data_IF_796708375401
#
_entry.id   IF_796708375401
#
_cell.length_a   1.000
_cell.length_b   1.000
_cell.length_c   1.000
_cell.angle_alpha   90.00
_cell.angle_beta   90.00
_cell.angle_gamma   90.00
#
_symmetry.space_group_name_H-M   'P 1'
#
loop_
_entity.id
_entity.type
_entity.pdbx_description
1 polymer ?
#
# COMPACT_ATOMS: atom_id res chain seq x y z
N UNK A 1 0.03 0.19 -10.14
CA UNK A 1 -0.49 1.15 -10.00
C UNK A 1 -0.33 1.79 -10.31
N UNK A 2 -1.80 2.97 -10.67
CA UNK A 2 -2.42 4.41 -11.17
C UNK A 2 -2.41 5.21 -10.26
N UNK A 3 -1.34 6.25 -10.35
CA UNK A 3 -2.02 7.38 -9.74
C UNK A 3 -2.16 8.50 -10.56
N UNK A 4 -4.09 9.31 -9.96
CA UNK A 4 -4.83 10.25 -10.63
C UNK A 4 -4.45 11.15 -10.08
N UNK A 5 -4.38 12.33 -10.76
CA UNK A 5 -3.93 13.73 -10.05
C UNK A 5 -5.07 15.31 -10.88
N UNK A 6 -5.38 15.59 -10.04
CA UNK A 6 -5.97 16.44 -10.42
C UNK A 6 -5.31 18.23 -10.09
N UNK A 7 -5.50 19.47 -11.30
CA UNK A 7 -4.63 20.47 -11.55
C UNK A 7 -5.00 21.13 -9.76
N UNK A 8 -5.81 21.34 -9.59
CA UNK A 8 -6.42 22.24 -8.55
C UNK A 8 -6.26 21.86 -6.66
N UNK A 9 -5.22 20.70 -7.17
CA UNK A 9 -4.97 20.30 -5.91
C UNK A 9 -4.00 20.95 -4.97
N UNK A 10 -4.29 21.42 -4.32
CA UNK A 10 -2.72 22.67 -4.40
C UNK A 10 -1.80 22.31 -3.15
N UNK A 11 -1.38 21.30 -3.10
CA UNK A 11 -0.27 20.92 -2.30
C UNK A 11 0.42 19.21 -2.60
N UNK A 12 -0.14 18.82 -3.90
CA UNK A 12 0.20 17.50 -4.72
C UNK A 12 0.97 17.26 -4.51
N UNK A 13 1.87 18.19 -5.26
CA UNK A 13 3.43 18.15 -5.34
C UNK A 13 4.53 18.01 -4.41
N UNK A 14 3.98 18.76 -3.06
CA UNK A 14 5.02 18.74 -2.32
C UNK A 14 4.52 17.35 -1.60
N UNK A 15 3.64 16.51 -1.55
CA UNK A 15 2.50 14.84 -1.31
C UNK A 15 4.04 13.98 -1.90
N UNK A 16 3.85 14.61 -3.26
CA UNK A 16 4.42 13.57 -4.05
C UNK A 16 5.91 12.92 -3.36
N UNK A 17 6.85 14.14 -3.47
CA UNK A 17 8.04 13.62 -2.96
C UNK A 17 8.11 12.55 -1.33
N UNK A 18 7.17 12.50 -0.82
CA UNK A 18 6.75 11.95 0.47
C UNK A 18 6.80 10.84 -0.01
N UNK A 19 6.81 9.54 -1.27
CA UNK A 19 6.64 8.31 -1.30
C UNK A 19 5.63 7.57 -2.85
N UNK A 20 4.38 9.13 -2.79
CA UNK A 20 3.62 8.28 -3.91
C UNK A 20 4.73 8.33 -5.47
N UNK A 21 5.66 8.84 -5.63
CA UNK A 21 6.95 8.60 -6.62
C UNK A 21 7.03 7.46 -7.25
N UNK A 22 7.18 6.84 -5.86
CA UNK A 22 8.04 5.20 -5.77
C UNK A 22 7.42 4.05 -5.93
N UNK A 23 6.09 4.31 -6.03
CA UNK A 23 4.75 3.18 -5.99
C UNK A 23 4.40 3.27 -7.09
N UNK A 24 4.23 4.81 -8.15
CA UNK A 24 3.23 4.72 -9.09
C UNK A 24 4.26 4.26 -10.92
N UNK A 25 3.21 3.43 -11.21
CA UNK A 25 3.53 2.94 -12.31
C UNK A 25 2.94 3.40 -13.64
N UNK A 26 1.95 4.33 -13.15
CA UNK A 26 1.63 5.68 -14.29
C UNK A 26 1.28 6.34 -13.62
N UNK A 27 1.20 7.58 -14.55
CA UNK A 27 0.53 8.48 -13.79
C UNK A 27 -0.38 9.34 -14.97
N UNK A 28 -1.84 9.98 -14.08
CA UNK A 28 -3.05 10.43 -14.92
C UNK A 28 -2.73 11.57 -14.48
N UNK A 29 -2.96 12.84 -15.26
CA UNK A 29 -3.58 13.86 -15.13
C UNK A 29 -4.76 14.19 -15.02
N UNK A 30 -5.49 13.94 -14.85
CA UNK A 30 -7.22 14.36 -14.70
C UNK A 30 -7.65 15.62 -14.79
N UNK A 31 -8.54 15.81 -15.98
CA UNK A 31 -9.53 17.07 -15.50
C UNK A 31 -8.30 18.06 -16.23
N UNK A 32 -7.67 17.67 -17.72
CA UNK A 32 -6.74 18.09 -17.86
C UNK A 32 -7.00 19.44 -18.60
N UNK A 33 -8.56 20.19 -19.10
CA UNK A 33 -9.04 20.90 -19.79
C UNK A 33 -8.68 22.17 -18.40
N UNK A 34 -8.33 22.32 -17.39
CA UNK A 34 -7.93 22.99 -16.25
C UNK A 34 -6.96 23.79 -16.00
N UNK A 35 -6.68 25.26 -15.63
CA UNK A 35 -5.49 25.58 -15.69
C UNK A 35 -4.70 24.58 -14.46
N UNK A 36 -3.29 24.78 -14.66
CA UNK A 36 -2.14 24.62 -14.00
C UNK A 36 -2.35 22.87 -14.56
N UNK A 37 -2.83 22.07 -15.27
CA UNK A 37 -2.55 20.87 -15.66
C UNK A 37 -1.36 20.60 -16.79
N UNK A 38 -1.01 21.32 -17.78
CA UNK A 38 0.73 21.57 -17.92
C UNK A 38 1.43 22.22 -17.48
N UNK A 39 1.60 22.30 -16.34
CA UNK A 39 2.53 22.71 -15.09
C UNK A 39 2.83 21.51 -14.85
N UNK A 40 1.83 20.83 -13.99
CA UNK A 40 1.70 19.44 -13.21
C UNK A 40 2.49 18.05 -14.15
N UNK A 41 1.90 18.58 -15.12
CA UNK A 41 2.61 17.59 -16.52
C UNK A 41 4.17 17.75 -16.81
N UNK A 42 4.71 18.92 -16.47
CA UNK A 42 6.04 19.33 -16.99
C UNK A 42 6.78 19.03 -15.70
N UNK A 43 6.24 19.14 -14.34
CA UNK A 43 6.98 19.18 -12.84
C UNK A 43 7.19 17.75 -12.69
N UNK A 44 5.74 16.97 -13.45
CA UNK A 44 6.07 15.19 -12.80
C UNK A 44 7.38 14.44 -13.97
N UNK A 45 7.17 15.21 -15.31
CA UNK A 45 7.87 14.45 -16.25
C UNK A 45 9.94 15.02 -15.35
N UNK A 46 9.77 16.14 -15.56
CA UNK A 46 10.94 16.39 -14.65
C UNK A 46 11.77 15.54 -13.57
N UNK A 47 10.82 15.57 -12.21
CA UNK A 47 11.06 14.57 -11.71
C UNK A 47 11.48 12.88 -11.99
N UNK A 48 10.81 12.71 -12.70
CA UNK A 48 10.78 11.34 -13.47
C UNK A 48 12.21 11.16 -14.05
N UNK A 49 12.53 11.94 -14.93
CA UNK A 49 13.79 12.21 -15.39
C UNK A 49 15.02 12.03 -14.49
N UNK A 50 14.73 12.92 -13.14
CA UNK A 50 15.95 12.65 -12.31
C UNK A 50 15.70 11.72 -11.38
N UNK A 51 15.00 10.50 -11.66
CA UNK A 51 14.99 9.22 -10.96
C UNK A 51 15.67 8.15 -11.50
N UNK A 52 16.22 7.05 -10.73
CA UNK A 52 16.91 6.53 -11.12
C UNK A 52 16.11 5.42 -12.46
N UNK A 53 16.82 4.91 -13.74
CA UNK A 53 16.22 4.65 -14.65
C UNK A 53 15.74 3.02 -13.79
N UNK A 54 14.71 3.10 -14.19
CA UNK A 54 14.03 1.53 -13.89
C UNK A 54 13.53 1.07 -15.45
N UNK A 55 13.68 -0.61 -15.25
CA UNK A 55 14.04 -1.20 -16.55
C UNK A 55 12.10 -0.58 -17.09
N UNK A 56 10.74 -0.13 -16.25
CA UNK A 56 9.84 0.11 -17.05
C UNK A 56 10.03 2.18 -16.99
N UNK A 57 9.56 2.55 -17.98
CA UNK A 57 9.31 4.32 -18.37
C UNK A 57 8.11 4.50 -17.19
N UNK A 58 8.04 5.03 -16.56
CA UNK A 58 6.65 5.44 -16.11
C UNK A 58 5.97 6.92 -16.73
N UNK A 59 4.96 6.06 -17.43
CA UNK A 59 4.21 7.09 -18.30
C UNK A 59 3.59 8.19 -17.38
N UNK A 60 3.32 9.50 -17.85
CA UNK A 60 2.36 10.71 -17.71
C UNK A 60 1.29 10.81 -18.63
N UNK A 61 0.35 10.72 -18.41
CA UNK A 61 -1.09 10.86 -19.52
C UNK A 61 -1.56 12.00 -18.59
N UNK A 62 -2.47 12.73 -19.96
CA UNK A 62 -3.19 13.83 -19.78
C UNK A 62 -5.06 12.88 -20.34
N UNK A 63 -5.54 13.48 -19.15
CA UNK A 63 -7.33 12.93 -19.66
C UNK A 63 -8.08 14.00 -19.11
N UNK A 64 -9.01 13.80 -19.65
CA UNK A 64 -10.43 14.63 -19.41
C UNK A 64 -11.91 13.92 -19.46
N UNK A 65 -11.78 12.84 -18.30
CA UNK A 65 -12.61 11.93 -18.03
C UNK A 65 -14.07 11.88 -18.35
N UNK A 66 -14.43 12.93 -18.04
CA UNK A 66 -15.94 13.32 -18.38
C UNK A 66 -16.24 13.65 -19.94
N UNK A 67 -15.39 14.14 -20.57
CA UNK A 67 -15.28 14.09 -22.18
C UNK A 67 -14.73 12.77 -22.76
N UNK A 68 -14.37 11.86 -22.51
CA UNK A 68 -13.91 10.71 -22.57
C UNK A 68 -12.46 11.02 -23.39
N UNK A 69 -11.68 12.32 -22.83
CA UNK A 69 -10.47 12.40 -23.92
C UNK A 69 -9.16 11.76 -22.85
N UNK A 70 -8.65 11.22 -23.67
CA UNK A 70 -6.96 10.33 -23.21
C UNK A 70 -7.41 8.67 -22.82
N UNK A 71 -8.81 8.67 -22.49
CA UNK A 71 -8.83 7.78 -22.00
C UNK A 71 -8.47 5.89 -22.22
N UNK A 72 -8.59 6.11 -23.67
CA UNK A 72 -8.15 4.84 -24.52
C UNK A 72 -6.76 4.93 -24.36
N UNK A 73 -5.75 5.86 -24.52
CA UNK A 73 -4.51 5.98 -23.98
C UNK A 73 -3.91 5.63 -23.21
N UNK A 74 -4.69 5.80 -21.69
CA UNK A 74 -4.95 5.12 -20.74
C UNK A 74 -4.94 3.64 -20.71
N UNK A 75 -6.00 3.00 -21.25
CA UNK A 75 -6.01 1.93 -21.52
C UNK A 75 -5.04 0.71 -22.12
N UNK A 76 -4.72 1.69 -23.57
CA UNK A 76 -3.81 1.32 -24.60
C UNK A 76 -2.02 0.86 -23.28
N UNK A 77 -1.92 1.74 -22.52
CA UNK A 77 -0.83 2.09 -21.41
C UNK A 77 -0.93 0.98 -20.21
N UNK A 78 -2.13 0.75 -19.97
CA UNK A 78 -2.55 -0.04 -19.02
C UNK A 78 -2.09 -1.49 -19.48
N UNK A 79 -2.46 -1.82 -21.28
CA UNK A 79 -2.07 -3.07 -21.53
C UNK A 79 -0.26 -3.47 -21.75
N UNK A 80 0.12 -2.49 -22.34
CA UNK A 80 1.36 -2.31 -22.27
C UNK A 80 1.83 -2.57 -21.12
N UNK A 81 1.58 -1.77 -20.02
CA UNK A 81 2.08 -2.14 -18.67
C UNK A 81 2.19 -3.56 -18.18
N UNK A 82 0.66 -4.34 -18.11
CA UNK A 82 0.17 -5.68 -18.38
C UNK A 82 1.18 -6.53 -18.85
N UNK A 83 1.94 -6.48 -20.32
CA UNK A 83 2.19 -7.11 -20.84
C UNK A 83 4.02 -7.43 -20.25
N UNK A 84 4.14 -6.04 -19.86
CA UNK A 84 5.74 -6.06 -19.19
C UNK A 84 5.69 -6.51 -17.63
N UNK A 85 4.49 -6.31 -17.07
CA UNK A 85 4.89 -7.12 -15.95
C UNK A 85 4.71 -8.71 -16.27
N UNK A 86 3.93 -9.08 -17.47
CA UNK A 86 4.18 -10.92 -17.52
C UNK A 86 5.38 -11.46 -18.47
N UNK A 87 6.41 -9.83 -19.09
CA UNK A 87 7.38 -10.66 -19.71
C UNK A 87 8.48 -10.38 -19.45
N UNK A 88 8.27 -9.95 -17.50
CA UNK A 88 9.90 -9.60 -16.78
C UNK A 88 9.49 -10.81 -15.49
N UNK A 89 10.67 -11.89 -15.14
CA UNK A 89 10.99 -12.79 -14.17
C UNK A 89 11.13 -11.96 -12.82
N UNK A 90 11.49 -10.85 -13.26
CA UNK A 90 12.18 -10.02 -11.57
C UNK A 90 10.59 -9.45 -11.50
N UNK A 91 9.58 -8.70 -12.52
CA UNK A 91 8.37 -8.17 -11.90
C UNK A 91 7.62 -9.80 -10.97
N UNK A 92 7.66 -10.86 -11.88
CA UNK A 92 7.15 -12.12 -11.09
C UNK A 92 7.55 -12.13 -9.56
N UNK A 93 8.67 -12.51 -9.02
CA UNK A 93 9.12 -11.83 -7.90
C UNK A 93 8.63 -10.86 -6.88
N UNK A 94 9.02 -9.27 -7.69
CA UNK A 94 8.29 -8.69 -6.74
C UNK A 94 6.83 -8.48 -6.58
N UNK A 95 6.25 -9.03 -7.27
CA UNK A 95 4.73 -9.25 -6.93
C UNK A 95 4.55 -10.22 -5.89
N UNK A 96 5.22 -11.44 -6.13
CA UNK A 96 5.31 -12.62 -5.04
C UNK A 96 5.56 -11.73 -3.73
N UNK A 97 6.96 -11.44 -3.88
CA UNK A 97 7.05 -10.30 -2.55
C UNK A 97 5.88 -9.80 -1.87
N UNK A 98 5.54 -9.22 -2.94
CA UNK A 98 4.42 -8.30 -2.74
C UNK A 98 3.03 -8.75 -1.68
N UNK A 99 2.57 -9.90 -2.45
CA UNK A 99 1.56 -10.90 -2.03
C UNK A 99 1.76 -11.67 -0.71
N UNK A 100 2.85 -11.99 -0.37
CA UNK A 100 3.65 -12.77 0.45
C UNK A 100 3.89 -11.83 1.90
N UNK A 101 3.81 -10.51 1.81
CA UNK A 101 3.97 -9.37 2.26
C UNK A 101 2.14 -9.02 2.88
N UNK A 102 1.28 -8.91 1.87
CA UNK A 102 -0.06 -8.67 1.89
C UNK A 102 -0.58 -9.49 2.80
N UNK A 103 0.23 -11.20 2.58
CA UNK A 103 -0.45 -11.96 3.18
C UNK A 103 -0.30 -12.36 4.60
N UNK A 104 0.79 -11.81 4.97
CA UNK A 104 1.45 -11.67 6.53
C UNK A 104 0.74 -10.45 7.07
N UNK A 105 0.59 -9.19 6.26
CA UNK A 105 -0.41 -8.17 6.96
C UNK A 105 -1.74 -9.04 7.48
N UNK A 106 -2.40 -9.34 6.93
CA UNK A 106 -3.68 -9.74 7.10
C UNK A 106 -3.66 -11.35 7.76
N UNK A 107 -2.45 -11.78 7.68
CA UNK A 107 -2.52 -12.98 9.13
C UNK A 107 -2.38 -12.66 10.53
N UNK A 108 -1.53 -11.21 10.57
CA UNK A 108 -1.01 -10.66 11.74
C UNK A 108 -2.56 -9.46 12.54
N UNK A 109 -3.14 -9.62 11.23
CA UNK A 109 -4.55 -8.49 11.73
C UNK A 109 -5.43 -9.56 12.65
N UNK A 110 -5.73 -10.34 11.76
CA UNK A 110 -6.65 -12.08 11.87
C UNK A 110 -6.42 -12.83 13.10
N UNK A 111 -5.07 -12.67 13.03
CA UNK A 111 -4.20 -13.30 14.58
C UNK A 111 -4.73 -12.56 15.85
N UNK A 112 -4.29 -11.23 15.33
CA UNK A 112 -4.51 -10.51 16.83
C UNK A 112 -6.01 -10.29 16.97
N UNK A 113 -6.62 -9.97 16.27
CA UNK A 113 -8.48 -10.34 16.38
C UNK A 113 -8.76 -11.62 17.04
N UNK A 114 -8.48 -12.88 16.37
CA UNK A 114 -8.58 -13.86 17.58
C UNK A 114 -8.35 -13.79 18.81
N UNK A 115 -7.38 -13.45 19.46
CA UNK A 115 -6.73 -13.74 20.40
C UNK A 115 -6.84 -12.91 21.30
N UNK A 116 -7.67 -11.47 20.85
CA UNK A 116 -8.15 -10.27 21.59
C UNK A 116 -9.62 -11.02 21.85
N UNK A 117 -10.40 -11.46 20.97
CA UNK A 117 -11.96 -12.33 21.28
C UNK A 117 -11.94 -12.97 22.23
N UNK A 118 -11.04 -13.91 22.36
CA UNK A 118 -10.30 -15.36 23.34
C UNK A 118 -9.78 -14.36 24.74
N UNK A 119 -9.13 -13.59 24.28
CA UNK A 119 -8.74 -13.17 25.67
C UNK A 119 -9.79 -12.46 26.36
N UNK A 120 -10.44 -12.20 25.87
CA UNK A 120 -11.76 -11.52 26.43
C UNK A 120 -12.95 -12.51 27.53
N UNK A 121 -12.49 -13.44 26.81
CA UNK A 121 -12.95 -14.61 27.39
C UNK A 121 -12.42 -15.60 28.23
N UNK A 122 -11.66 -15.38 28.12
CA UNK A 122 -10.28 -16.52 28.79
C UNK A 122 -10.14 -16.58 30.32
N UNK A 123 -11.03 -17.03 31.31
CA UNK A 123 -10.62 -16.88 32.80
C UNK A 123 -9.09 -17.23 33.24
N UNK A 124 -8.48 -18.40 32.82
CA UNK A 124 -6.96 -18.43 33.17
C UNK A 124 -6.11 -17.34 32.46
N UNK A 125 -6.43 -16.77 31.39
CA UNK A 125 -5.92 -15.39 30.97
C UNK A 125 -6.03 -13.86 32.00
N UNK A 126 -7.51 -14.08 32.71
CA UNK A 126 -7.54 -13.15 32.99
C UNK A 126 -6.97 -12.75 34.53
N UNK A 127 -6.57 -14.67 35.44
CA UNK A 127 -6.21 -14.22 36.11
C UNK A 127 -4.34 -13.71 36.28
N UNK A 128 -3.82 -14.05 34.96
CA UNK A 128 -2.19 -13.32 34.97
C UNK A 128 -2.48 -12.26 34.71
N UNK A 129 -3.72 -11.84 34.15
CA UNK A 129 -3.93 -9.99 34.15
C UNK A 129 -3.79 -9.35 35.33
N UNK A 130 -4.15 -9.96 36.46
CA UNK A 130 -4.53 -9.66 37.71
C UNK A 130 -3.21 -9.67 38.02
N UNK A 131 -2.43 -10.64 37.99
CA UNK A 131 -1.36 -10.69 38.97
C UNK A 131 -0.14 -9.78 38.14
N UNK A 132 -0.36 -9.26 36.85
CA UNK A 132 0.49 -7.99 36.63
C UNK A 132 -0.41 -6.72 36.82
N UNK A 133 -1.54 -6.49 37.19
CA UNK A 133 -2.25 -5.43 37.63
C UNK A 133 -1.56 -4.85 39.37
N UNK A 134 -1.54 -6.38 40.00
CA UNK A 134 -1.23 -6.42 41.53
C UNK A 134 0.62 -6.30 41.82
N UNK A 135 1.36 -6.26 40.39
CA UNK A 135 2.76 -6.05 40.39
C UNK A 135 3.51 -7.26 40.80
N UNK A 136 2.25 -8.81 41.31
CA UNK A 136 2.93 -9.90 41.24
C UNK A 136 4.10 -10.54 39.91
N UNK A 137 3.92 -10.62 39.09
CA UNK A 137 4.97 -10.08 37.84
C UNK A 137 5.11 -9.31 36.97
N UNK A 138 5.97 -9.39 35.93
CA UNK A 138 6.25 -8.60 34.98
C UNK A 138 5.17 -8.59 33.95
N UNK A 139 4.57 -7.53 32.86
CA UNK A 139 3.64 -7.82 31.92
C UNK A 139 4.52 -8.96 31.00
N UNK A 140 5.50 -8.80 30.71
CA UNK A 140 6.92 -9.84 30.01
C UNK A 140 6.28 -11.26 30.23
N UNK A 141 6.38 -11.33 31.93
CA UNK A 141 6.30 -12.65 32.39
C UNK A 141 4.23 -13.22 31.86
N UNK A 142 3.42 -12.24 32.46
CA UNK A 142 2.17 -12.44 31.92
C UNK A 142 2.01 -12.70 30.78
N UNK A 143 2.89 -12.52 29.65
CA UNK A 143 2.58 -12.06 28.12
C UNK A 143 2.94 -13.88 27.99
N UNK A 144 3.95 -14.34 28.67
CA UNK A 144 4.78 -15.72 28.22
C UNK A 144 3.73 -16.79 28.58
N UNK A 145 2.98 -16.10 30.08
CA UNK A 145 2.09 -17.00 30.65
C UNK A 145 0.57 -17.85 29.38
N UNK A 146 0.57 -16.31 29.34
CA UNK A 146 -0.86 -16.22 28.71
C UNK A 146 -0.76 -16.91 27.05
N UNK A 147 0.37 -16.57 26.17
CA UNK A 147 0.79 -16.45 24.68
C UNK A 147 0.57 -18.22 24.76
N UNK A 148 1.15 -19.36 25.41
CA UNK A 148 0.99 -20.55 24.95
C UNK A 148 -0.38 -21.11 25.26
N UNK A 149 -1.58 -20.17 25.54
CA UNK A 149 -2.52 -21.19 25.73
C UNK A 149 -3.73 -20.64 24.57
N UNK A 150 -3.04 -19.78 23.57
CA UNK A 150 -3.62 -19.34 21.93
C UNK A 150 -2.92 -20.17 21.79
N UNK A 151 -1.78 -20.78 21.20
CA UNK A 151 -1.01 -21.37 20.25
C UNK A 151 -1.59 -22.80 20.17
N UNK A 152 -2.42 -22.80 21.40
CA UNK A 152 -2.85 -24.48 21.46
C UNK A 152 -3.87 -24.59 21.23
N UNK A 153 -4.98 -23.94 20.75
CA UNK A 153 -6.33 -23.55 19.71
C UNK A 153 -5.94 -24.04 18.23
N UNK A 154 -5.78 -25.15 17.98
CA UNK A 154 -6.00 -25.79 16.71
C UNK A 154 -7.31 -25.17 16.23
N UNK A 155 -7.70 -24.52 14.85
CA UNK A 155 -8.88 -24.89 13.94
C UNK A 155 -9.61 -26.45 14.57
#
# INVERSE_FOLDING_TARGET
TVVVLTPESGDTIQTMKAGLLEVADIFVINKADREGADKIFHELRAMLEMSPRSAWEVPVLKTQAFQNIGVKELGETLEKHRKYLQGSTQVAEKIRTLREGELEEVLQEEFLRCVKAELAQNAVAEKFRQKVLEGEISAYEGAKQILPLFLKLKP
#
